data_IF_325840771364
#
_entry.id   IF_325840771364
#
_cell.length_a   1.000
_cell.length_b   1.000
_cell.length_c   1.000
_cell.angle_alpha   90.00
_cell.angle_beta   90.00
_cell.angle_gamma   90.00
#
_symmetry.space_group_name_H-M   'P 1'
#
loop_
_entity.id
_entity.type
_entity.pdbx_description
1 polymer ?
#
# COMPACT_ATOMS: atom_id res chain seq x y z
N UNK A 1 -7.52 5.09 12.32
CA UNK A 1 -5.98 5.29 11.91
C UNK A 1 -6.10 6.74 10.95
N UNK A 2 -4.86 6.76 10.85
CA UNK A 2 -5.11 8.02 9.74
C UNK A 2 -5.33 7.89 8.15
N UNK A 3 -4.91 7.13 7.91
CA UNK A 3 -5.59 6.57 6.45
C UNK A 3 -7.60 6.39 6.37
N UNK A 4 -8.22 5.89 7.35
CA UNK A 4 -9.37 5.80 7.51
C UNK A 4 -9.72 7.32 7.98
N UNK A 5 -9.37 7.79 8.48
CA UNK A 5 -9.69 9.51 9.14
C UNK A 5 -9.75 10.23 7.51
N UNK A 6 -8.29 10.25 6.77
CA UNK A 6 -8.34 10.34 5.46
C UNK A 6 -9.48 9.93 4.46
N UNK A 7 -9.86 8.47 4.68
CA UNK A 7 -10.51 8.23 3.63
C UNK A 7 -11.83 8.51 3.65
N UNK A 8 -12.06 8.92 5.37
CA UNK A 8 -13.98 9.50 5.74
C UNK A 8 -13.72 10.67 5.23
N UNK A 9 -12.82 11.71 5.14
CA UNK A 9 -12.65 13.14 5.29
C UNK A 9 -13.59 13.57 4.14
N UNK A 10 -14.70 14.61 4.58
CA UNK A 10 -16.07 15.09 3.39
C UNK A 10 -15.37 15.71 2.38
N UNK A 11 -13.91 16.41 2.51
CA UNK A 11 -13.60 16.88 1.20
C UNK A 11 -12.91 16.56 0.62
N UNK A 12 -11.84 16.72 -0.37
CA UNK A 12 -10.88 15.82 -1.51
C UNK A 12 -10.20 15.94 -1.13
N UNK A 13 -9.52 14.37 -0.91
CA UNK A 13 -8.19 14.17 -0.23
C UNK A 13 -7.16 14.67 -1.63
N UNK A 14 -6.03 14.86 -1.68
CA UNK A 14 -5.04 14.99 -2.82
C UNK A 14 -4.11 14.44 -2.32
N UNK A 15 -3.59 13.87 -2.85
CA UNK A 15 -1.78 13.05 -2.50
C UNK A 15 -0.87 12.82 -3.94
N UNK A 16 -0.14 13.28 -3.14
CA UNK A 16 1.40 13.71 -4.64
C UNK A 16 2.39 12.92 -3.69
N UNK A 17 3.49 11.97 -5.14
CA UNK A 17 4.42 11.29 -4.20
C UNK A 17 5.33 12.06 -5.21
N UNK A 18 6.06 12.70 -4.74
CA UNK A 18 7.66 13.22 -4.94
C UNK A 18 8.98 12.28 -5.16
N UNK A 19 9.37 11.55 -4.08
CA UNK A 19 10.19 10.66 -4.12
C UNK A 19 9.91 9.36 -3.90
N UNK A 20 9.67 8.44 -3.06
CA UNK A 20 9.24 7.30 -2.70
C UNK A 20 8.22 7.33 -1.80
N UNK A 21 7.31 6.40 -2.21
CA UNK A 21 6.24 5.60 -1.26
C UNK A 21 6.61 4.38 -0.57
N UNK A 22 7.34 4.00 0.48
CA UNK A 22 7.30 2.37 0.75
C UNK A 22 6.67 2.48 2.43
N UNK A 23 5.88 1.25 2.61
CA UNK A 23 5.62 0.65 3.78
C UNK A 23 4.26 1.40 3.94
N UNK A 24 4.08 1.60 5.15
CA UNK A 24 3.30 2.72 5.75
C UNK A 24 2.79 3.91 4.77
N UNK A 25 3.70 4.50 4.30
CA UNK A 25 3.46 5.51 2.96
C UNK A 25 2.98 5.38 2.10
N UNK A 26 2.95 3.80 1.43
CA UNK A 26 2.47 3.78 -0.13
C UNK A 26 1.18 3.57 1.11
N UNK A 27 0.36 3.08 1.77
CA UNK A 27 -0.52 2.87 2.59
C UNK A 27 -1.78 3.99 2.50
N UNK A 28 -1.15 5.07 3.11
CA UNK A 28 -1.81 6.85 3.55
C UNK A 28 -2.22 7.01 1.93
N UNK A 29 -1.13 7.10 0.96
CA UNK A 29 -0.91 7.67 0.06
C UNK A 29 -2.50 7.12 -0.54
N UNK A 30 -2.93 6.04 -0.56
CA UNK A 30 -4.15 5.11 -0.82
C UNK A 30 -5.22 6.05 -0.29
N UNK A 31 -5.56 7.09 0.56
CA UNK A 31 -6.42 7.51 0.68
C UNK A 31 -6.74 8.72 -0.15
N UNK A 32 -6.00 8.91 -1.10
CA UNK A 32 -6.38 9.71 -1.89
C UNK A 32 -7.67 9.73 -2.31
N UNK A 33 -8.86 10.79 -2.96
CA UNK A 33 -9.64 10.52 -3.61
C UNK A 33 -9.78 9.62 -4.78
N UNK A 34 -10.31 9.75 -5.54
CA UNK A 34 -10.27 8.90 -6.94
C UNK A 34 -9.87 9.78 -7.91
N UNK A 35 -8.71 9.77 -8.46
CA UNK A 35 -8.10 10.36 -9.59
C UNK A 35 -7.40 11.29 -9.27
N UNK A 36 -6.87 11.72 -7.69
CA UNK A 36 -6.43 12.46 -6.58
C UNK A 36 -4.82 11.76 -6.42
N UNK A 37 -4.37 10.96 -6.85
CA UNK A 37 -3.00 10.29 -6.98
C UNK A 37 -2.36 10.56 -7.65
N UNK A 38 -1.34 11.56 -7.36
CA UNK A 38 -0.22 11.73 -8.41
C UNK A 38 1.15 11.05 -7.59
N UNK A 39 1.97 10.91 -8.72
CA UNK A 39 3.65 10.33 -8.97
C UNK A 39 4.51 10.91 -9.90
N UNK A 40 5.53 11.47 -9.08
CA UNK A 40 6.24 11.72 -10.10
C UNK A 40 7.22 10.85 -10.73
N UNK A 41 7.46 11.14 -11.93
CA UNK A 41 7.83 10.22 -12.98
C UNK A 41 9.26 9.35 -12.52
N UNK A 42 10.08 10.22 -11.90
CA UNK A 42 10.83 9.73 -11.17
C UNK A 42 10.74 9.18 -9.49
N UNK A 43 9.86 8.87 -9.35
CA UNK A 43 9.31 8.49 -7.87
C UNK A 43 9.45 6.80 -7.60
N UNK A 44 8.84 6.23 -6.86
CA UNK A 44 8.48 5.02 -6.66
C UNK A 44 7.60 4.98 -5.75
N UNK A 45 7.11 3.88 -5.95
CA UNK A 45 5.80 3.41 -5.12
C UNK A 45 6.77 1.57 -4.57
N UNK A 46 6.77 1.34 -3.32
CA UNK A 46 6.77 -0.05 -2.53
C UNK A 46 5.91 -0.38 -2.07
N UNK A 47 5.39 -2.13 -1.92
CA UNK A 47 4.76 -2.40 -1.10
C UNK A 47 5.49 -4.21 -0.93
N UNK A 48 5.02 -4.28 0.25
CA UNK A 48 5.23 -5.36 0.55
C UNK A 48 4.61 -5.73 1.89
N UNK A 49 4.55 -7.09 2.21
CA UNK A 49 3.65 -8.26 3.51
C UNK A 49 4.17 -7.22 5.01
N UNK A 50 3.10 -7.67 5.64
CA UNK A 50 3.62 -7.51 6.81
C UNK A 50 4.10 -7.97 7.20
N UNK A 51 5.59 -7.65 8.44
CA UNK A 51 5.97 -8.11 9.29
C UNK A 51 6.70 -7.78 11.04
N UNK A 52 7.50 -9.08 11.50
CA UNK A 52 7.74 -8.20 13.06
C UNK A 52 8.27 -9.62 13.88
N UNK A 53 8.41 -9.42 14.49
CA UNK A 53 9.10 -10.15 15.69
C UNK A 53 8.46 -10.35 16.94
N UNK A 54 8.66 -11.67 17.51
CA UNK A 54 8.00 -12.16 18.87
C UNK A 54 8.62 -13.00 19.61
N UNK A 55 8.87 -12.80 20.72
CA UNK A 55 9.58 -14.10 22.00
C UNK A 55 8.53 -14.71 22.72
N UNK A 56 8.73 -16.16 22.78
CA UNK A 56 7.69 -16.57 23.23
C UNK A 56 7.33 -17.93 22.92
N UNK A 57 7.13 -19.43 23.60
CA UNK A 57 6.57 -20.16 23.09
C UNK A 57 6.02 -20.59 21.59
N UNK A 58 5.77 -21.74 21.53
CA UNK A 58 4.72 -22.12 20.18
C UNK A 58 4.05 -21.42 20.34
N UNK A 59 2.63 -21.53 21.29
CA UNK A 59 1.28 -20.63 21.36
C UNK A 59 1.86 -19.54 20.76
N UNK A 60 2.28 -18.52 21.50
CA UNK A 60 2.73 -17.50 21.76
C UNK A 60 3.78 -16.77 20.37
N UNK A 61 4.35 -17.65 19.22
CA UNK A 61 4.71 -17.67 18.44
C UNK A 61 3.70 -17.92 17.31
N UNK A 62 2.71 -18.58 17.07
CA UNK A 62 1.56 -18.73 16.33
C UNK A 62 0.26 -17.51 15.81
N UNK A 63 0.80 -17.12 17.32
CA UNK A 63 -0.34 -15.87 17.45
C UNK A 63 -0.01 -14.86 17.06
N UNK A 64 1.44 -14.39 17.06
CA UNK A 64 2.46 -13.09 15.92
C UNK A 64 1.86 -13.71 14.92
N UNK A 65 2.47 -14.72 14.38
CA UNK A 65 1.94 -15.11 13.02
C UNK A 65 0.92 -14.69 12.44
N UNK A 66 -0.47 -15.20 13.38
CA UNK A 66 -1.69 -15.02 12.90
C UNK A 66 -1.95 -13.27 12.36
N UNK A 67 -1.29 -12.57 13.79
CA UNK A 67 -1.82 -11.19 13.81
C UNK A 67 -1.06 -10.17 12.25
N UNK A 68 0.44 -11.27 12.25
CA UNK A 68 1.33 -10.23 11.00
C UNK A 68 0.02 -10.80 9.54
N UNK A 69 -0.18 -11.90 9.69
CA UNK A 69 -1.27 -12.33 8.24
C UNK A 69 -2.74 -11.63 8.30
N UNK A 70 -3.06 -11.12 9.33
CA UNK A 70 -4.58 -10.84 9.34
C UNK A 70 -3.80 -8.57 8.95
N UNK A 71 -2.44 -8.03 9.76
CA UNK A 71 -2.48 -7.07 8.82
C UNK A 71 -1.83 -7.19 7.26
N UNK A 72 -1.19 -8.08 7.34
CA UNK A 72 -1.00 -8.41 5.55
C UNK A 72 -2.47 -8.26 4.75
N UNK A 73 -3.41 -9.30 5.04
CA UNK A 73 -5.12 -9.01 4.42
C UNK A 73 -5.59 -7.71 4.70
N UNK A 74 -5.24 -6.74 5.64
CA UNK A 74 -5.96 -5.67 5.99
C UNK A 74 -4.95 -4.67 4.61
N UNK A 75 -3.53 -4.43 4.44
CA UNK A 75 -3.18 -4.10 3.53
C UNK A 75 -3.31 -4.31 2.24
N UNK A 76 -3.61 -5.50 1.80
CA UNK A 76 -3.71 -6.11 0.26
C UNK A 76 -5.08 -5.59 0.18
N UNK A 77 -6.18 -5.12 0.95
CA UNK A 77 -7.33 -4.65 0.72
C UNK A 77 -7.42 -3.39 0.46
N UNK A 78 -6.79 -2.46 0.99
CA UNK A 78 -6.32 -1.31 0.83
C UNK A 78 -5.93 -0.88 -0.76
N UNK A 79 -5.04 -1.97 -0.68
CA UNK A 79 -4.19 -2.09 -2.25
C UNK A 79 -5.47 -2.31 -3.34
N UNK A 80 -6.25 -3.28 -3.15
CA UNK A 80 -6.87 -4.38 -4.22
C UNK A 80 -8.15 -2.72 -4.76
N UNK A 81 -8.94 -2.50 -3.11
CA UNK A 81 -9.38 -1.27 -3.50
C UNK A 81 -9.54 -0.13 -4.11
N UNK A 82 -8.00 0.56 -4.20
CA UNK A 82 -7.44 1.20 -5.01
C UNK A 82 -6.93 0.76 -6.52
N UNK A 83 -6.47 -0.28 -6.43
CA UNK A 83 -6.27 -0.67 -7.88
C UNK A 83 -6.99 -1.00 -8.43
N UNK A 84 -8.69 -1.95 -7.94
CA UNK A 84 -9.26 -2.53 -8.94
C UNK A 84 -8.59 -3.99 -8.87
N UNK A 85 -7.23 -4.79 -8.35
CA UNK A 85 -6.81 -5.51 -8.76
C UNK A 85 -7.66 -6.70 -7.51
N UNK A 86 -7.93 -8.10 -7.86
CA UNK A 86 -8.22 -8.31 -6.62
C UNK A 86 -7.02 -8.92 -5.15
N UNK A 87 -7.60 -9.10 -4.29
CA UNK A 87 -6.70 -9.52 -3.02
C UNK A 87 -5.54 -10.69 -3.45
N UNK A 88 -5.90 -11.26 -4.08
CA UNK A 88 -4.97 -12.54 -4.51
C UNK A 88 -4.13 -12.11 -5.75
N UNK A 89 -4.72 -11.27 -6.24
CA UNK A 89 -3.60 -10.48 -7.27
C UNK A 89 -2.56 -10.08 -6.49
N UNK A 90 -2.81 -8.78 -5.55
CA UNK A 90 -1.79 -8.01 -4.83
C UNK A 90 -1.00 -8.94 -3.89
N UNK A 91 -1.53 -10.06 -3.38
CA UNK A 91 -0.79 -11.30 -2.38
C UNK A 91 0.17 -11.81 -3.43
N UNK A 92 -0.01 -12.35 -4.69
CA UNK A 92 0.63 -12.35 -5.63
C UNK A 92 2.27 -11.33 -5.65
N UNK A 93 1.74 -10.23 -5.91
CA UNK A 93 3.43 -8.86 -6.25
C UNK A 93 4.08 -9.00 -4.76
N UNK A 94 3.80 -9.62 -3.67
CA UNK A 94 4.66 -9.36 -2.50
C UNK A 94 4.62 -10.38 -2.16
N UNK A 95 4.46 -11.77 -2.74
CA UNK A 95 4.82 -12.90 -2.09
C UNK A 95 6.22 -13.34 -1.87
N UNK A 96 7.21 -12.81 -2.76
CA UNK A 96 8.39 -13.25 -2.67
C UNK A 96 9.08 -12.53 -2.51
N UNK A 97 8.80 -10.95 -1.47
CA UNK A 97 9.81 -9.95 -1.18
C UNK A 97 9.17 -8.83 -1.85
N UNK A 98 9.81 -7.86 -1.37
CA UNK A 98 9.20 -6.35 -1.53
C UNK A 98 9.06 -6.10 -3.48
N UNK A 99 7.93 -5.45 -3.69
CA UNK A 99 7.08 -5.38 -5.22
C UNK A 99 7.51 -3.51 -5.73
N UNK A 100 8.70 -3.12 -6.01
CA UNK A 100 9.40 -2.12 -6.03
C UNK A 100 8.47 -1.57 -7.39
N UNK A 101 7.78 -0.39 -7.70
CA UNK A 101 7.08 -0.05 -8.70
C UNK A 101 7.62 1.52 -9.35
N UNK A 102 8.18 2.10 -10.36
CA UNK A 102 8.44 3.14 -10.90
C UNK A 102 7.03 4.13 -10.84
N UNK A 103 7.13 5.34 -11.06
CA UNK A 103 5.97 5.91 -11.41
C UNK A 103 5.35 5.55 -12.12
N UNK A 104 5.84 5.84 -13.72
CA UNK A 104 5.01 4.93 -14.44
C UNK A 104 4.59 3.62 -14.67
N UNK A 105 5.02 2.46 -13.92
CA UNK A 105 4.74 1.67 -13.47
C UNK A 105 4.00 1.36 -12.55
N UNK A 106 3.63 2.41 -11.37
CA UNK A 106 2.33 2.44 -10.20
C UNK A 106 1.19 2.81 -11.35
N UNK A 107 1.52 3.73 -12.44
CA UNK A 107 -0.06 4.55 -12.60
C UNK A 107 -0.42 3.59 -13.63
N UNK A 108 0.61 2.08 -14.06
CA UNK A 108 0.01 1.13 -15.09
C UNK A 108 -1.08 0.53 -14.40
N UNK A 109 -0.25 0.06 -13.30
CA UNK A 109 -0.65 -0.87 -12.19
C UNK A 109 -2.11 -0.53 -11.28
N UNK A 110 -2.47 0.72 -11.70
CA UNK A 110 -3.34 1.59 -10.58
C UNK A 110 -3.27 2.06 -9.00
N UNK A 111 -2.12 1.22 -8.95
CA UNK A 111 -1.35 2.50 -7.72
C UNK A 111 -0.95 3.99 -7.74
N UNK A 112 -1.48 4.29 -8.97
CA UNK A 112 -1.61 5.89 -8.62
C UNK A 112 -2.43 6.35 -10.00
N UNK A 113 -2.65 7.53 -9.86
CA UNK A 113 -3.88 8.29 -10.84
C UNK A 113 -2.97 8.69 -12.44
N UNK A 114 -2.25 9.44 -11.89
CA UNK A 114 -1.44 10.67 -12.67
C UNK A 114 0.26 10.63 -12.65
N UNK A 115 1.15 10.78 -13.45
CA UNK A 115 2.51 10.45 -13.52
C UNK A 115 2.32 12.45 -13.53
N UNK A 116 3.50 13.20 -12.73
CA UNK A 116 3.92 14.36 -13.52
C UNK A 116 5.27 14.21 -13.51
N UNK A 117 5.91 15.36 -14.37
CA UNK A 117 7.12 15.65 -14.61
C UNK A 117 8.06 16.43 -13.30
N UNK A 118 8.31 16.22 -12.82
CA UNK A 118 9.21 17.36 -11.33
C UNK A 118 9.95 18.24 -12.48
#
# INVERSE_FOLDING_TARGET
TLYNFLKSYKAKVETEVIGMAGSIASVLAMAASPGKLSIARNGFVVIHRAWGGAIGNSDDLRAAANMIDKYTDQICDIYAQRTGKSVEEIKGLIANGDYWMTGVEAQAQGFADKVFND
#
